data_IF_660935722081
#
_entry.id   IF_660935722081
#
_cell.length_a   1.000
_cell.length_b   1.000
_cell.length_c   1.000
_cell.angle_alpha   90.00
_cell.angle_beta   90.00
_cell.angle_gamma   90.00
#
_symmetry.space_group_name_H-M   'P 1'
#
loop_
_entity.id
_entity.type
_entity.pdbx_description
1 polymer ?
#
# COMPACT_ATOMS: atom_id res chain seq x y z
N UNK A 1 -1.51 11.01 1.56
CA UNK A 1 -0.19 10.62 1.98
C UNK A 1 -0.28 10.17 0.31
N UNK A 2 1.30 9.78 -0.53
CA UNK A 2 1.25 9.09 -1.08
C UNK A 2 2.16 8.11 -1.00
N UNK A 3 1.81 6.89 -0.90
CA UNK A 3 1.96 5.58 -0.94
C UNK A 3 3.00 5.03 -2.32
N UNK A 4 3.70 4.26 -2.21
CA UNK A 4 5.01 3.42 -3.01
C UNK A 4 4.78 2.00 -2.81
N UNK A 5 4.99 1.01 -3.98
CA UNK A 5 5.26 -0.26 -3.75
C UNK A 5 6.70 -0.45 -3.35
N UNK A 6 7.22 -1.65 -4.23
CA UNK A 6 9.10 -1.68 -3.62
C UNK A 6 8.96 -1.56 -5.00
N UNK A 7 8.71 -1.40 -5.99
CA UNK A 7 9.31 -1.52 -7.36
C UNK A 7 9.32 0.32 -7.74
N UNK A 8 8.68 1.38 -6.56
CA UNK A 8 8.80 2.43 -6.11
C UNK A 8 7.68 3.03 -7.49
N UNK A 9 6.09 2.05 -7.49
CA UNK A 9 5.63 2.77 -8.09
C UNK A 9 4.39 3.03 -7.51
N UNK A 10 4.00 3.99 -7.82
CA UNK A 10 3.02 4.97 -6.76
C UNK A 10 1.50 4.24 -6.54
N UNK A 11 1.29 4.13 -5.71
CA UNK A 11 -0.01 3.26 -5.15
C UNK A 11 -1.29 4.58 -4.76
N UNK A 12 -1.96 4.59 -5.10
CA UNK A 12 -3.18 5.57 -4.88
C UNK A 12 -4.37 4.67 -5.05
N UNK A 13 -5.51 5.66 -4.26
CA UNK A 13 -6.61 5.42 -4.82
C UNK A 13 -7.25 4.81 -6.19
N UNK A 14 -8.13 3.37 -6.27
CA UNK A 14 -8.28 3.46 -7.55
C UNK A 14 -7.14 2.51 -7.97
N UNK A 15 -6.31 2.32 -7.04
CA UNK A 15 -4.79 1.41 -8.01
C UNK A 15 -5.48 0.47 -7.86
N UNK A 16 -5.26 -0.90 -8.74
CA UNK A 16 -5.30 -2.28 -8.48
C UNK A 16 -4.02 -2.65 -8.02
N UNK A 17 -3.86 -3.68 -6.68
CA UNK A 17 -2.64 -4.24 -6.11
C UNK A 17 -3.31 -5.12 -6.11
N UNK A 18 -1.58 -6.24 -5.88
CA UNK A 18 -1.75 -7.76 -5.44
C UNK A 18 -1.28 -7.39 -3.45
N UNK A 19 -1.75 -8.25 -3.00
CA UNK A 19 -0.87 -7.99 -1.41
C UNK A 19 0.14 -9.37 -1.82
N UNK A 20 1.08 -9.23 -1.88
CA UNK A 20 2.58 -10.12 -1.55
C UNK A 20 2.54 -11.23 -0.91
N UNK A 21 3.25 -12.40 -1.93
CA UNK A 21 3.10 -13.80 -0.46
C UNK A 21 1.48 -14.24 -0.39
N UNK A 22 -0.05 -13.59 -0.87
CA UNK A 22 -0.89 -14.56 -0.81
C UNK A 22 -1.42 -14.64 -1.98
N UNK A 23 -0.59 -13.46 -3.59
CA UNK A 23 -2.01 -13.77 -4.50
C UNK A 23 -3.01 -13.05 -4.70
N UNK A 24 -3.74 -12.34 -3.28
CA UNK A 24 -4.91 -11.51 -3.35
C UNK A 24 -4.91 -10.48 -4.10
N UNK A 25 -5.74 -10.24 -4.95
CA UNK A 25 -6.21 -8.44 -5.64
C UNK A 25 -7.06 -7.95 -5.08
N UNK A 26 -7.44 -6.70 -5.58
CA UNK A 26 -8.16 -5.56 -5.19
C UNK A 26 -7.89 -4.26 -5.69
N UNK A 27 -8.53 -3.62 -5.72
CA UNK A 27 -8.87 -2.07 -5.37
C UNK A 27 -8.76 -1.21 -4.26
N UNK A 28 -7.45 -0.39 -4.60
CA UNK A 28 -7.36 0.49 -2.74
C UNK A 28 -8.82 1.24 -2.88
N UNK A 29 -9.04 1.46 -1.99
CA UNK A 29 -10.28 2.19 -1.59
C UNK A 29 -9.93 3.51 -1.22
N UNK A 30 -9.26 3.53 0.33
CA UNK A 30 -8.87 4.61 0.87
C UNK A 30 -7.21 4.50 1.44
N UNK A 31 -6.41 5.66 1.95
CA UNK A 31 -5.30 5.36 2.26
C UNK A 31 -4.90 6.08 3.33
N UNK A 32 -4.99 5.61 4.48
CA UNK A 32 -5.07 5.99 5.66
C UNK A 32 -3.72 6.32 7.14
N UNK A 33 -3.40 7.39 7.07
CA UNK A 33 -2.30 7.26 8.29
C UNK A 33 -2.42 7.79 9.33
N UNK A 34 -3.65 8.20 9.83
CA UNK A 34 -4.15 8.74 11.14
C UNK A 34 -4.08 8.22 12.17
N UNK A 35 -3.37 8.63 13.59
CA UNK A 35 -2.78 7.90 14.49
C UNK A 35 -1.69 7.11 14.18
N UNK A 36 -1.49 6.84 13.44
CA UNK A 36 0.16 6.05 12.94
C UNK A 36 1.38 7.21 12.90
N UNK A 37 2.03 6.35 13.92
CA UNK A 37 4.06 7.55 13.46
C UNK A 37 4.46 7.06 12.32
N UNK A 38 5.29 8.25 12.45
CA UNK A 38 6.02 7.50 10.81
C UNK A 38 6.64 6.45 11.00
N UNK A 39 7.00 5.73 12.50
CA UNK A 39 7.66 4.24 12.25
C UNK A 39 6.91 3.24 12.14
N UNK A 40 5.53 3.48 12.65
CA UNK A 40 4.65 2.37 12.32
C UNK A 40 4.14 2.82 10.89
N UNK A 41 4.23 3.78 9.98
CA UNK A 41 3.93 3.72 8.45
C UNK A 41 4.77 3.27 7.59
N UNK A 42 6.12 2.94 7.97
CA UNK A 42 7.26 2.35 7.51
C UNK A 42 7.21 0.73 7.88
N UNK A 43 6.58 0.54 9.00
CA UNK A 43 6.35 -0.80 9.00
C UNK A 43 5.08 -1.90 9.30
N UNK A 44 4.46 -0.94 8.57
CA UNK A 44 2.61 -0.95 8.14
C UNK A 44 2.85 -2.15 6.79
N UNK A 45 1.78 -2.76 7.30
CA UNK A 45 1.54 -4.31 6.01
C UNK A 45 1.37 -3.34 4.62
N UNK A 46 1.34 -1.85 4.12
CA UNK A 46 1.42 -1.52 2.99
C UNK A 46 2.38 -1.13 2.00
N UNK A 47 3.76 -1.70 2.81
CA UNK A 47 4.71 -2.19 2.22
C UNK A 47 4.12 -3.36 1.47
N UNK A 48 3.23 -4.77 1.74
CA UNK A 48 3.21 -5.89 0.91
C UNK A 48 2.47 -5.68 -0.29
N UNK A 49 1.60 -4.27 -0.55
CA UNK A 49 1.04 -4.18 -1.75
C UNK A 49 1.87 -3.52 -2.87
N UNK A 50 2.06 -4.74 -3.87
CA UNK A 50 2.71 -4.20 -5.56
C UNK A 50 1.08 -3.86 -6.30
N UNK A 51 1.63 -2.56 -7.38
CA UNK A 51 1.13 -2.49 -7.93
C UNK A 51 0.80 -3.14 -9.43
N UNK A 52 -0.18 -3.35 -9.80
CA UNK A 52 -0.35 -4.31 -11.09
C UNK A 52 -0.88 -3.23 -11.99
#
# INVERSE_FOLDING_TARGET
MMTYDRNRNAITTGSRVMISGTGHTGIIKAIESEGLDAGQIRRGKNGDCRRL
#
